data_IF_563572726551
#
_entry.id   IF_563572726551
#
_cell.length_a   1.000
_cell.length_b   1.000
_cell.length_c   1.000
_cell.angle_alpha   90.00
_cell.angle_beta   90.00
_cell.angle_gamma   90.00
#
_symmetry.space_group_name_H-M   'P 1'
#
loop_
_entity.id
_entity.type
_entity.pdbx_description
1 polymer ?
#
# COMPACT_ATOMS: atom_id res chain seq x y z
N UNK A 1 3.20 -14.92 9.02
CA UNK A 1 3.17 -14.35 6.97
C UNK A 1 1.67 -15.11 6.66
N UNK A 2 1.02 -15.84 7.09
CA UNK A 2 -0.60 -16.11 6.71
C UNK A 2 -1.36 -14.87 7.31
N UNK A 3 -1.17 -14.59 8.41
CA UNK A 3 -2.04 -13.59 9.06
C UNK A 3 -1.95 -12.19 8.34
N UNK A 4 -0.97 -11.96 7.84
CA UNK A 4 -0.41 -10.34 7.10
C UNK A 4 -1.22 -10.82 5.56
N UNK A 5 -0.67 -12.00 5.20
CA UNK A 5 -1.35 -12.31 3.77
C UNK A 5 -3.28 -11.98 3.50
N UNK A 6 -3.56 -12.50 4.51
CA UNK A 6 -4.84 -12.76 4.76
C UNK A 6 -5.66 -11.06 5.07
N UNK A 7 -5.14 -10.40 6.56
CA UNK A 7 -5.59 -9.26 6.46
C UNK A 7 -5.06 -8.01 5.47
N UNK A 8 -4.03 -8.32 4.15
CA UNK A 8 -3.81 -7.51 2.92
C UNK A 8 -4.99 -8.36 1.77
N UNK A 9 -5.34 -9.54 1.75
CA UNK A 9 -6.17 -9.97 0.78
C UNK A 9 -7.37 -9.17 1.53
N UNK A 10 -8.31 -9.28 2.77
CA UNK A 10 -9.63 -8.72 2.74
C UNK A 10 -9.13 -7.32 2.47
N UNK A 11 -8.17 -6.36 2.77
CA UNK A 11 -8.01 -4.60 2.58
C UNK A 11 -7.96 -4.61 0.57
N UNK A 12 -7.22 -5.54 -0.11
CA UNK A 12 -7.33 -5.55 -1.49
C UNK A 12 -9.30 -5.75 -2.00
N UNK A 13 -10.06 -6.79 -1.24
CA UNK A 13 -11.09 -7.12 -1.59
C UNK A 13 -11.82 -5.63 -1.24
N UNK A 14 -11.32 -4.89 -0.06
CA UNK A 14 -12.41 -3.82 0.21
C UNK A 14 -11.87 -2.44 -1.20
N UNK A 15 -10.73 -2.31 -1.21
CA UNK A 15 -10.54 -2.04 -2.48
C UNK A 15 -11.45 -2.45 -4.13
N UNK A 16 -11.46 -3.36 -4.08
CA UNK A 16 -11.95 -4.11 -5.26
C UNK A 16 -13.54 -3.70 -5.39
N UNK A 17 -14.34 -3.33 -4.03
CA UNK A 17 -15.53 -3.18 -3.82
C UNK A 17 -15.99 -1.83 -3.60
N UNK A 18 -15.03 -0.63 -3.47
CA UNK A 18 -15.21 0.35 -3.11
C UNK A 18 -14.40 1.52 -4.41
N UNK A 19 -13.62 1.25 -4.84
CA UNK A 19 -12.54 1.20 -5.80
C UNK A 19 -13.07 0.73 -7.49
N UNK A 20 -14.26 0.36 -7.56
CA UNK A 20 -14.91 -0.15 -8.69
C UNK A 20 -16.23 1.62 -9.56
N UNK A 21 -15.66 2.27 -8.00
CA UNK A 21 -16.74 3.46 -8.39
C UNK A 21 -15.45 4.74 -8.54
N UNK A 22 -14.27 4.19 -8.45
CA UNK A 22 -13.36 5.89 -7.40
C UNK A 22 -12.03 4.99 -8.60
N UNK A 23 -11.64 4.37 -9.34
CA UNK A 23 -10.10 3.94 -9.86
C UNK A 23 -10.97 3.49 -11.26
N UNK A 24 -9.76 3.75 -12.01
CA UNK A 24 -10.51 3.36 -13.35
C UNK A 24 -9.75 1.59 -13.37
N UNK A 25 -10.47 1.01 -14.31
CA UNK A 25 -9.97 -0.34 -14.62
C UNK A 25 -8.05 -0.81 -14.76
N UNK A 26 -7.58 0.24 -15.80
CA UNK A 26 -6.09 -0.39 -15.49
C UNK A 26 -4.93 0.41 -14.20
N UNK A 27 -6.01 1.37 -13.46
CA UNK A 27 -5.07 1.07 -12.12
C UNK A 27 -5.57 0.29 -10.88
N UNK A 28 -6.80 -0.16 -11.25
CA UNK A 28 -7.23 -1.51 -10.34
C UNK A 28 -6.07 -2.67 -10.57
N UNK A 29 -5.92 -2.89 -12.04
CA UNK A 29 -4.93 -4.01 -12.07
C UNK A 29 -3.73 -3.47 -11.79
N UNK A 30 -3.01 -2.23 -12.23
CA UNK A 30 -1.67 -1.84 -11.56
C UNK A 30 -1.83 -2.24 -9.46
N UNK A 31 -2.87 -1.63 -9.44
CA UNK A 31 -2.83 -1.78 -7.82
C UNK A 31 -2.95 -3.34 -7.52
N UNK A 32 -3.61 -4.08 -7.91
CA UNK A 32 -3.76 -5.69 -7.78
C UNK A 32 -2.35 -6.42 -7.89
N UNK A 33 -1.38 -6.20 -9.08
CA UNK A 33 -0.36 -6.24 -9.43
C UNK A 33 1.14 -5.80 -8.56
N UNK A 34 0.83 -4.70 -7.76
CA UNK A 34 1.74 -3.92 -6.66
C UNK A 34 1.06 -5.12 -5.33
N UNK A 35 0.25 -5.37 -5.26
CA UNK A 35 -0.26 -6.15 -3.64
C UNK A 35 0.27 -7.42 -3.81
N UNK A 36 0.09 -8.47 -5.08
CA UNK A 36 0.52 -9.29 -5.30
C UNK A 36 2.27 -9.53 -5.39
N UNK A 37 3.02 -8.57 -5.60
CA UNK A 37 4.63 -8.39 -5.17
C UNK A 37 4.90 -8.31 -4.13
N UNK A 38 4.08 -7.81 -2.80
CA UNK A 38 4.31 -7.49 -1.52
C UNK A 38 3.66 -8.56 -0.61
N UNK A 39 3.13 -9.90 -1.10
CA UNK A 39 2.69 -10.77 -0.78
C UNK A 39 4.08 -12.33 -0.64
N UNK A 40 5.10 -12.27 -1.30
CA UNK A 40 6.02 -12.93 -1.07
C UNK A 40 6.51 -13.47 0.01
N UNK A 41 6.36 -14.95 0.15
CA UNK A 41 7.49 -15.00 1.31
C UNK A 41 8.72 -14.92 1.23
N UNK A 42 9.55 -14.60 0.01
CA UNK A 42 10.73 -13.94 -0.59
C UNK A 42 10.84 -12.83 -0.02
N UNK A 43 11.73 -12.27 1.09
CA UNK A 43 11.40 -11.00 1.73
C UNK A 43 12.65 -10.35 0.82
N UNK A 44 13.27 -10.70 -0.05
CA UNK A 44 14.55 -9.92 -0.91
C UNK A 44 13.56 -9.74 -2.00
N UNK A 45 12.90 -10.31 -2.20
CA UNK A 45 11.52 -10.02 -3.48
C UNK A 45 10.61 -9.18 -3.13
N UNK A 46 9.95 -9.14 -1.86
CA UNK A 46 9.21 -8.29 -1.56
C UNK A 46 10.07 -6.87 -1.45
N UNK A 47 11.59 -6.86 -0.98
CA UNK A 47 12.51 -5.40 -1.00
C UNK A 47 12.65 -4.94 -2.13
N UNK A 48 12.49 -5.32 -3.16
CA UNK A 48 12.88 -5.66 -4.45
C UNK A 48 11.83 -4.50 -5.31
N UNK A 49 10.39 -5.28 -5.09
CA UNK A 49 8.78 -4.74 -5.19
C UNK A 49 8.77 -3.03 -4.82
N UNK A 50 9.29 -3.05 -3.34
CA UNK A 50 8.98 -2.12 -2.83
C UNK A 50 10.38 -1.24 -3.80
N UNK A 51 11.11 -1.32 -3.58
CA UNK A 51 12.43 -0.65 -4.22
C UNK A 51 11.80 0.03 -5.38
N UNK A 52 11.06 -0.93 -6.60
CA UNK A 52 10.66 -0.59 -7.66
C UNK A 52 9.76 0.06 -7.71
N UNK A 53 8.60 0.10 -6.16
CA UNK A 53 7.52 1.20 -6.03
C UNK A 53 7.80 2.48 -5.91
N UNK A 54 9.19 2.91 -5.20
CA UNK A 54 9.89 3.97 -4.85
C UNK A 54 10.27 4.71 -5.93
N UNK A 55 10.79 3.85 -7.07
CA UNK A 55 11.31 4.50 -8.49
C UNK A 55 10.14 5.00 -9.24
N UNK A 56 8.89 4.08 -8.83
CA UNK A 56 7.89 4.51 -9.93
C UNK A 56 7.00 5.54 -9.55
N UNK A 57 7.04 6.30 -7.78
CA UNK A 57 6.64 7.24 -7.48
C UNK A 57 5.28 7.63 -7.81
N UNK A 58 4.57 6.50 -7.79
CA UNK A 58 3.22 6.68 -8.21
C UNK A 58 2.40 6.57 -6.55
N UNK A 59 1.81 7.68 -6.46
CA UNK A 59 0.82 7.52 -5.17
C UNK A 59 0.05 6.50 -5.04
N UNK A 60 -0.77 6.06 -5.99
CA UNK A 60 -1.37 4.58 -5.49
C UNK A 60 -0.68 4.04 -5.26
N UNK A 61 0.55 3.61 -5.00
CA UNK A 61 1.80 2.92 -4.25
C UNK A 61 1.48 2.68 -2.55
N UNK A 62 1.05 4.04 -2.03
CA UNK A 62 1.12 5.19 -1.09
C UNK A 62 -0.24 4.10 0.27
N UNK A 63 -1.21 3.29 0.08
CA UNK A 63 -2.15 2.44 0.39
C UNK A 63 -1.30 1.32 0.69
N UNK A 64 -0.42 0.53 -0.10
CA UNK A 64 -0.02 -0.63 0.24
C UNK A 64 1.14 -0.43 1.29
N UNK A 65 2.07 0.11 0.53
CA UNK A 65 3.05 0.56 1.75
C UNK A 65 3.56 1.15 2.75
N UNK A 66 1.92 1.97 3.19
CA UNK A 66 1.49 1.79 4.28
C UNK A 66 1.28 0.63 5.21
N UNK A 67 -0.03 0.15 4.41
CA UNK A 67 -0.10 -1.50 5.11
C UNK A 67 1.00 -2.10 5.46
N UNK A 68 2.00 -2.63 4.39
CA UNK A 68 3.29 -2.87 4.52
C UNK A 68 4.34 -2.77 5.76
N UNK A 69 3.97 -1.37 6.02
CA UNK A 69 5.04 -0.74 7.04
C UNK A 69 4.25 -0.90 8.32
N UNK A 70 3.32 -1.13 8.95
CA UNK A 70 2.58 -0.96 9.93
C UNK A 70 2.24 -2.57 9.96
N UNK A 71 2.55 -3.79 9.12
CA UNK A 71 1.84 -5.69 9.61
C UNK A 71 2.97 -6.23 9.05
N UNK A 72 3.89 -5.89 7.91
CA UNK A 72 4.28 -7.05 7.58
C UNK A 72 5.42 -7.54 8.96
N UNK A 73 5.53 -9.08 9.19
CA UNK A 73 5.79 -9.82 9.66
C UNK A 73 7.66 -9.21 10.44
N UNK A 74 8.30 -9.31 9.21
CA UNK A 74 9.71 -8.64 9.04
C UNK A 74 9.70 -7.18 9.28
N UNK A 75 10.35 -6.98 10.38
CA UNK A 75 11.02 -5.57 10.87
C UNK A 75 11.80 -4.85 9.51
N UNK A 76 13.06 -5.57 8.61
CA UNK A 76 13.61 -4.88 7.69
C UNK A 76 12.58 -4.66 6.80
N UNK A 77 10.98 -5.42 6.13
CA UNK A 77 10.25 -5.01 5.19
C UNK A 77 9.80 -3.45 5.62
N UNK A 78 9.32 -3.74 7.22
CA UNK A 78 8.43 -2.46 7.17
C UNK A 78 9.07 -1.20 7.56
N UNK A 79 10.44 -1.41 7.78
CA UNK A 79 11.40 -0.30 7.55
C UNK A 79 11.60 0.09 6.30
N UNK A 80 11.88 -0.53 5.26
CA UNK A 80 12.44 -0.29 4.07
C UNK A 80 10.62 -0.02 3.55
N UNK A 81 9.46 -0.25 3.69
CA UNK A 81 8.20 0.67 3.56
C UNK A 81 8.25 2.25 3.69
N UNK A 82 8.67 2.29 5.17
CA UNK A 82 8.85 3.26 5.50
C UNK A 82 9.21 4.46 4.62
N UNK A 83 10.70 4.55 4.44
CA UNK A 83 11.25 4.57 3.61
C UNK A 83 10.96 5.27 2.10
N UNK A 84 10.20 3.94 1.74
CA UNK A 84 9.71 4.03 0.33
C UNK A 84 8.49 5.46 0.66
N UNK A 85 7.89 5.50 1.34
CA UNK A 85 6.86 6.76 1.96
C UNK A 85 7.11 8.06 1.82
N UNK A 86 8.44 8.14 2.82
CA UNK A 86 9.30 9.27 2.99
C UNK A 86 9.82 9.58 1.34
N UNK A 87 9.69 8.60 0.27
CA UNK A 87 10.30 9.36 -1.05
C UNK A 87 8.98 9.64 -1.64
N UNK A 88 8.01 9.01 -1.68
CA UNK A 88 6.94 8.89 -2.42
C UNK A 88 5.68 10.21 -2.46
N UNK A 89 5.38 10.23 -1.34
CA UNK A 89 4.55 11.15 -0.61
C UNK A 89 5.04 11.83 0.16
N UNK A 90 4.40 13.28 0.63
CA UNK A 90 4.12 14.11 1.46
C UNK A 90 4.04 13.37 3.30
N UNK A 91 5.20 13.11 3.91
CA UNK A 91 5.23 12.37 5.12
C UNK A 91 4.25 13.45 6.22
N UNK A 92 3.84 14.45 5.87
CA UNK A 92 3.19 15.35 6.83
C UNK A 92 1.77 14.74 6.29
N UNK A 93 1.45 15.02 5.22
CA UNK A 93 -0.29 14.59 4.83
C UNK A 93 -0.73 12.87 4.95
N UNK A 94 0.78 12.09 4.90
CA UNK A 94 0.38 10.48 5.44
C UNK A 94 0.12 10.55 6.40
N UNK A 95 0.52 11.09 7.65
CA UNK A 95 0.38 11.23 8.88
C UNK A 95 -0.81 11.94 9.31
N UNK A 96 -1.17 13.01 8.61
CA UNK A 96 -2.63 13.48 9.01
C UNK A 96 -3.77 12.60 8.78
N UNK A 97 -3.06 12.14 7.75
CA UNK A 97 -4.34 11.55 7.21
C UNK A 97 -4.28 9.64 8.09
N UNK A 98 -3.71 9.82 8.57
CA UNK A 98 -3.41 8.31 9.39
C UNK A 98 -3.49 7.99 11.00
N UNK A 99 -3.27 9.59 11.39
CA UNK A 99 -3.23 9.86 13.09
C UNK A 99 -4.46 9.36 13.69
N UNK A 100 -4.08 8.68 14.53
CA UNK A 100 -4.92 8.01 15.29
C UNK A 100 -6.51 7.12 15.15
N UNK A 101 -5.63 6.49 13.99
CA UNK A 101 -6.83 5.68 13.65
C UNK A 101 -5.88 3.72 13.29
N UNK A 102 -6.68 3.14 13.57
CA UNK A 102 -5.99 1.70 12.99
C UNK A 102 -5.74 1.55 11.78
N UNK A 103 -4.79 0.16 11.51
CA UNK A 103 -3.83 0.40 10.06
C UNK A 103 -5.08 0.21 9.19
N UNK A 104 -6.25 -0.16 9.58
CA UNK A 104 -7.32 -0.89 8.66
C UNK A 104 -8.40 0.54 8.14
N UNK A 105 -8.30 1.36 9.00
CA UNK A 105 -9.02 2.80 9.14
C UNK A 105 -8.02 3.68 8.12
N UNK A 106 -6.75 3.55 8.46
CA UNK A 106 -5.56 4.47 7.66
C UNK A 106 -5.62 4.12 6.60
N UNK A 107 -5.40 2.36 6.01
CA UNK A 107 -5.03 1.90 4.52
C UNK A 107 -6.36 3.01 4.00
N UNK A 108 -7.85 2.72 4.18
CA UNK A 108 -8.94 3.09 3.87
C UNK A 108 -8.68 4.20 3.29
N UNK A 109 -8.57 5.34 4.49
CA UNK A 109 -8.50 6.81 4.41
C UNK A 109 -7.39 6.78 3.07
N UNK A 110 -6.27 6.25 2.90
CA UNK A 110 -5.26 6.30 1.96
C UNK A 110 -5.92 6.08 0.70
N UNK A 111 -6.64 5.33 0.64
CA UNK A 111 -7.11 4.62 -0.81
C UNK A 111 -8.42 5.77 -1.34
N UNK A 112 -8.59 6.31 -0.51
CA UNK A 112 -9.75 7.43 -0.51
C UNK A 112 -9.13 8.76 -1.50
N UNK A 113 -7.63 8.75 -0.27
CA UNK A 113 -6.91 10.32 -0.97
C UNK A 113 -6.26 9.67 -2.49
N UNK A 114 -5.53 8.69 -2.58
CA UNK A 114 -4.55 8.49 -3.30
C UNK A 114 -5.44 7.51 -4.16
N UNK A 115 -6.36 6.61 -3.76
CA UNK A 115 -6.53 5.68 -4.74
C UNK A 115 -7.59 6.28 -6.33
N UNK A 116 -7.40 7.39 -6.39
CA UNK A 116 -7.98 8.69 -7.58
C UNK A 116 -6.83 9.10 -8.14
N UNK A 117 -6.40 8.65 -9.46
CA UNK A 117 -6.17 9.67 -10.23
C UNK A 117 -6.84 10.14 -11.50
N UNK A 118 -6.56 11.23 -11.47
CA UNK A 118 -7.17 12.09 -12.54
C UNK A 118 -5.75 11.77 -13.67
N UNK A 119 -5.66 11.08 -14.62
CA UNK A 119 -5.22 11.23 -15.87
C UNK A 119 -5.56 13.02 -16.11
#
# INVERSE_FOLDING_TARGET
>A
MSEFIDKFQDLVGFVDHTAKSIMGRLDHFTFKMLVDGLKSTDYEAVKSNIEQLEREKRPLSIPPLYFVSQEHPRESVRARAEKALATIGDRKEIEKVTRGKSTEEAVKALIEKYGHYKS
#
